data_IF_656426616132
#
_entry.id   IF_656426616132
#
_cell.length_a   1.000
_cell.length_b   1.000
_cell.length_c   1.000
_cell.angle_alpha   90.00
_cell.angle_beta   90.00
_cell.angle_gamma   90.00
#
_symmetry.space_group_name_H-M   'P 1'
#
loop_
_entity.id
_entity.type
_entity.pdbx_description
1 polymer ?
#
# COMPACT_ATOMS: atom_id res chain seq x y z
N UNK A 1 -4.45 -28.64 6.20
CA UNK A 1 -4.46 -27.52 7.29
C UNK A 1 -3.00 -26.86 7.03
N UNK A 2 -2.40 -25.76 7.47
CA UNK A 2 -1.10 -24.93 7.30
C UNK A 2 0.00 -25.44 7.98
N UNK A 3 1.19 -25.77 7.41
CA UNK A 3 2.24 -26.09 7.70
C UNK A 3 2.68 -25.83 8.91
N UNK A 4 3.32 -25.94 9.87
CA UNK A 4 3.93 -25.05 11.12
C UNK A 4 5.34 -24.40 10.52
N UNK A 5 5.40 -23.14 10.48
CA UNK A 5 6.76 -22.49 9.97
C UNK A 5 7.63 -21.41 10.57
N UNK A 6 8.81 -21.64 10.69
CA UNK A 6 9.66 -20.81 11.63
C UNK A 6 8.81 -19.15 11.88
N UNK A 7 8.44 -18.94 13.23
CA UNK A 7 7.69 -17.61 13.72
C UNK A 7 8.23 -16.39 12.22
N UNK A 8 9.53 -16.33 12.19
CA UNK A 8 9.91 -14.64 11.40
C UNK A 8 10.44 -15.31 9.74
N UNK A 9 9.55 -16.39 9.19
CA UNK A 9 9.83 -16.78 8.14
C UNK A 9 8.07 -16.51 7.46
N UNK A 10 8.39 -16.88 5.89
CA UNK A 10 7.23 -17.04 4.98
C UNK A 10 7.67 -18.68 3.95
N UNK A 11 6.55 -19.06 4.00
CA UNK A 11 6.73 -20.39 3.18
C UNK A 11 5.81 -19.85 1.49
N UNK A 12 6.41 -19.93 0.50
CA UNK A 12 5.36 -19.36 -0.62
C UNK A 12 5.54 -20.84 -1.89
N UNK A 13 4.06 -21.47 -2.06
CA UNK A 13 4.02 -22.37 -2.48
C UNK A 13 3.87 -22.65 -3.61
N UNK A 14 3.89 -23.01 -4.77
CA UNK A 14 3.71 -23.40 -6.15
C UNK A 14 1.96 -23.40 -6.62
N UNK A 15 1.40 -24.58 -5.52
CA UNK A 15 0.42 -24.76 -5.55
C UNK A 15 -0.63 -24.58 -4.09
N UNK A 16 -1.98 -24.17 -4.59
CA UNK A 16 -3.30 -24.03 -3.47
C UNK A 16 -2.52 -24.96 -2.27
N UNK A 17 -3.52 -24.38 -1.18
CA UNK A 17 -3.23 -25.64 0.18
C UNK A 17 -1.71 -25.78 0.33
N UNK A 18 -0.60 -25.55 0.24
CA UNK A 18 0.56 -25.55 1.06
C UNK A 18 0.92 -26.55 0.39
N UNK A 19 1.15 -27.45 -0.97
CA UNK A 19 1.27 -28.33 -1.72
C UNK A 19 2.39 -27.73 -3.00
N UNK A 20 3.42 -28.80 -3.33
CA UNK A 20 4.21 -28.30 -3.87
C UNK A 20 5.73 -27.99 -3.46
N UNK A 21 6.66 -27.21 -4.68
CA UNK A 21 7.83 -26.72 -3.77
C UNK A 21 7.37 -25.47 -3.04
N UNK A 22 8.28 -25.28 -1.93
CA UNK A 22 7.86 -24.69 -1.33
C UNK A 22 8.48 -23.19 -0.82
N UNK A 23 9.19 -22.27 -1.16
CA UNK A 23 10.37 -20.89 -1.49
C UNK A 23 10.45 -20.26 -0.36
N UNK A 24 11.08 -20.40 0.27
CA UNK A 24 11.17 -20.11 1.97
C UNK A 24 12.24 -18.16 1.95
N UNK A 25 11.22 -17.36 2.48
CA UNK A 25 11.98 -16.00 2.87
C UNK A 25 11.86 -15.47 4.27
N UNK A 26 12.78 -14.64 4.82
CA UNK A 26 12.78 -14.23 5.96
C UNK A 26 12.24 -12.96 5.98
N UNK A 27 11.90 -12.53 7.46
CA UNK A 27 11.31 -11.13 7.70
C UNK A 27 12.84 -10.33 7.13
N UNK A 28 12.15 -8.82 6.68
CA UNK A 28 13.72 -8.12 6.16
C UNK A 28 14.04 -8.69 4.40
N UNK A 29 13.59 -9.37 4.01
CA UNK A 29 13.50 -9.35 2.51
C UNK A 29 12.59 -8.73 1.66
N UNK A 30 12.57 -7.66 0.65
CA UNK A 30 12.26 -6.94 -0.02
C UNK A 30 12.20 -8.22 -1.67
N UNK A 31 11.18 -8.84 -2.26
CA UNK A 31 11.32 -9.52 -3.37
C UNK A 31 10.96 -9.16 -4.64
N UNK A 32 11.48 -8.80 -5.48
CA UNK A 32 10.61 -8.55 -6.53
C UNK A 32 10.75 -9.93 -7.63
N UNK A 33 9.28 -10.55 -7.73
CA UNK A 33 9.13 -11.95 -8.35
C UNK A 33 8.96 -11.49 -10.10
N UNK A 34 10.09 -12.36 -11.00
CA UNK A 34 10.26 -12.25 -12.26
C UNK A 34 8.90 -12.41 -12.58
N UNK A 35 8.75 -11.89 -13.91
CA UNK A 35 7.62 -12.44 -14.54
C UNK A 35 7.05 -14.08 -15.35
N UNK A 36 8.15 -15.04 -14.98
CA UNK A 36 8.06 -16.04 -15.08
C UNK A 36 7.79 -17.07 -13.43
N UNK A 37 7.40 -16.06 -12.75
CA UNK A 37 7.14 -16.64 -11.35
C UNK A 37 6.25 -15.75 -11.00
N UNK A 38 5.68 -14.24 -11.66
CA UNK A 38 4.56 -13.73 -10.79
C UNK A 38 2.85 -14.95 -10.64
N UNK A 39 2.76 -15.70 -11.57
CA UNK A 39 2.18 -16.96 -11.79
C UNK A 39 2.18 -18.39 -10.83
N UNK A 40 3.47 -18.13 -10.50
CA UNK A 40 3.95 -19.67 -9.57
C UNK A 40 3.25 -19.87 -8.31
N UNK A 41 3.47 -18.57 -7.51
CA UNK A 41 2.79 -18.50 -5.97
C UNK A 41 1.49 -18.67 -5.92
N UNK A 42 0.74 -19.86 -5.49
CA UNK A 42 -0.75 -20.02 -5.61
C UNK A 42 -1.02 -20.14 -3.88
N UNK A 43 -0.33 -20.18 -3.22
CA UNK A 43 -0.59 -20.35 -1.57
C UNK A 43 0.91 -19.67 -0.81
N UNK A 44 0.56 -19.44 0.83
CA UNK A 44 1.73 -19.01 1.54
C UNK A 44 1.61 -19.41 2.82
N UNK A 45 2.02 -19.69 3.30
CA UNK A 45 2.03 -20.46 4.98
C UNK A 45 2.99 -19.43 5.82
N UNK A 46 2.51 -18.18 6.65
CA UNK A 46 2.95 -17.24 7.29
C UNK A 46 3.18 -17.72 8.80
N UNK A 47 4.85 -17.46 8.87
CA UNK A 47 5.06 -17.33 10.72
C UNK A 47 4.58 -16.52 11.69
N UNK A 48 4.57 -17.23 12.64
CA UNK A 48 3.38 -16.03 14.03
C UNK A 48 3.75 -14.60 13.92
N UNK A 49 4.80 -14.34 13.83
CA UNK A 49 5.73 -13.06 13.90
C UNK A 49 6.02 -12.36 12.84
N UNK A 50 5.31 -13.08 11.76
CA UNK A 50 5.78 -12.51 10.44
C UNK A 50 4.79 -11.93 9.53
N UNK A 51 4.69 -11.41 8.43
CA UNK A 51 3.53 -10.98 7.87
C UNK A 51 3.82 -10.22 6.13
N UNK A 52 3.37 -10.94 4.92
CA UNK A 52 3.42 -10.19 3.79
C UNK A 52 2.77 -9.47 3.68
N UNK A 53 3.39 -7.92 3.36
CA UNK A 53 2.76 -6.96 1.97
C UNK A 53 3.48 -7.23 0.57
N UNK A 54 1.57 -7.71 0.06
CA UNK A 54 2.29 -8.10 -1.05
C UNK A 54 1.65 -6.82 -2.53
N UNK A 55 1.86 -6.89 -3.62
CA UNK A 55 1.25 -6.06 -4.77
C UNK A 55 1.65 -6.13 -5.82
N UNK A 56 0.67 -6.26 -6.22
CA UNK A 56 0.86 -5.97 -8.53
C UNK A 56 1.90 -4.94 -8.82
N UNK A 57 1.88 -5.08 -9.97
CA UNK A 57 2.69 -4.56 -10.81
C UNK A 57 4.02 -3.73 -10.84
N UNK A 58 5.05 -3.61 -11.95
CA UNK A 58 5.98 -2.79 -11.47
C UNK A 58 5.71 -1.03 -11.86
N UNK A 59 4.72 -0.99 -12.46
CA UNK A 59 3.95 -0.05 -13.11
C UNK A 59 3.10 1.28 -11.94
N UNK A 60 3.18 1.49 -11.17
CA UNK A 60 2.95 2.30 -9.64
C UNK A 60 0.94 2.28 -9.97
N UNK A 61 0.58 1.15 -10.45
CA UNK A 61 -0.78 0.80 -9.96
C UNK A 61 -0.94 -0.43 -9.84
N UNK A 62 -1.92 -0.88 -8.74
CA UNK A 62 -2.12 -2.54 -8.50
C UNK A 62 -3.19 -3.20 -7.31
N UNK A 63 -3.46 -4.27 -7.22
CA UNK A 63 -4.06 -4.36 -6.07
C UNK A 63 -2.55 -4.56 -4.77
N UNK A 64 -2.86 -4.50 -3.91
CA UNK A 64 -2.14 -4.76 -2.89
C UNK A 64 -2.85 -5.78 -1.73
N UNK A 65 -2.22 -6.75 -0.97
CA UNK A 65 -2.77 -7.75 -0.11
C UNK A 65 -1.71 -7.52 1.18
N UNK A 66 -2.31 -8.01 2.34
CA UNK A 66 -1.19 -7.74 3.55
C UNK A 66 -1.87 -9.42 3.51
N UNK A 67 -0.88 -10.19 4.11
CA UNK A 67 -1.38 -11.74 4.69
C UNK A 67 -0.20 -11.94 6.15
N UNK A 68 -1.42 -11.71 7.33
CA UNK A 68 -0.61 -11.94 8.48
C UNK A 68 -1.10 -13.18 8.99
N UNK A 69 -1.79 -14.22 7.96
CA UNK A 69 -2.07 -15.64 8.69
C UNK A 69 -2.09 -15.96 7.00
N UNK A 70 -1.43 -17.65 7.46
CA UNK A 70 -1.14 -18.94 6.11
C UNK A 70 -2.60 -18.87 5.27
N UNK A 71 -1.86 -18.60 4.28
CA UNK A 71 -3.57 -18.54 3.12
C UNK A 71 -3.32 -19.52 2.14
N UNK A 72 -4.12 -20.27 2.07
CA UNK A 72 -4.41 -21.35 1.40
C UNK A 72 -4.49 -21.29 -0.08
N UNK A 73 -5.18 -20.05 -0.81
CA UNK A 73 -5.06 -19.55 -2.04
C UNK A 73 -4.80 -18.28 -1.83
N UNK A 74 -3.62 -18.05 -2.56
CA UNK A 74 -3.83 -16.09 -3.20
C UNK A 74 -4.06 -15.86 -4.56
N UNK A 75 -4.60 -16.73 -5.31
CA UNK A 75 -4.95 -16.05 -6.68
C UNK A 75 -5.68 -14.99 -6.77
N UNK A 76 -6.17 -14.77 -5.53
CA UNK A 76 -7.15 -12.83 -5.57
C UNK A 76 -6.18 -11.85 -6.09
N UNK A 77 -4.92 -11.48 -5.45
CA UNK A 77 -4.26 -10.62 -5.85
C UNK A 77 -3.80 -10.47 -7.69
N UNK A 78 -4.53 -11.21 -8.02
CA UNK A 78 -3.80 -11.16 -9.49
C UNK A 78 -2.46 -11.27 -10.36
N UNK A 79 -1.80 -11.75 -9.72
CA UNK A 79 -0.49 -11.37 -10.33
C UNK A 79 0.55 -10.75 -9.43
N UNK A 80 1.45 -11.68 -8.56
CA UNK A 80 1.99 -11.31 -7.81
C UNK A 80 3.90 -10.55 -8.43
N UNK A 81 3.98 -9.33 -8.38
CA UNK A 81 4.84 -9.13 -9.01
C UNK A 81 5.93 -8.40 -7.79
N UNK A 82 5.21 -8.27 -6.93
CA UNK A 82 6.31 -7.80 -5.56
C UNK A 82 6.13 -7.93 -4.41
N UNK A 83 6.84 -8.20 -3.18
CA UNK A 83 6.34 -8.57 -2.05
C UNK A 83 7.66 -8.13 -1.07
N UNK A 84 7.08 -7.81 0.10
CA UNK A 84 8.14 -7.86 1.42
C UNK A 84 7.82 -8.36 2.76
N UNK A 85 8.66 -9.91 3.52
CA UNK A 85 8.23 -9.86 4.54
C UNK A 85 8.42 -9.16 5.52
N UNK A 86 7.71 -8.54 6.86
CA UNK A 86 8.24 -7.68 7.49
C UNK A 86 7.41 -8.53 8.73
N UNK A 87 7.97 -7.45 10.13
CA UNK A 87 7.38 -8.13 11.12
C UNK A 87 5.77 -7.94 11.54
N UNK A 88 5.13 -8.74 11.84
CA UNK A 88 3.58 -8.61 12.25
C UNK A 88 3.29 -7.55 12.40
N UNK A 89 3.71 -6.59 13.21
CA UNK A 89 3.34 -5.01 13.94
C UNK A 89 3.29 -4.14 12.80
N UNK A 90 4.20 -4.32 11.68
CA UNK A 90 4.85 -3.27 10.63
C UNK A 90 3.52 -3.30 9.64
N UNK A 91 2.86 -1.82 9.60
CA UNK A 91 1.89 -1.51 8.85
C UNK A 91 2.14 -0.78 7.23
N UNK A 92 1.40 -1.34 6.57
CA UNK A 92 1.77 -0.98 5.30
C UNK A 92 0.18 0.13 5.30
N UNK A 93 0.96 1.66 4.85
CA UNK A 93 0.11 2.76 4.56
C UNK A 93 -0.89 2.67 3.59
N UNK A 94 -2.22 2.92 2.99
CA UNK A 94 -2.75 2.83 2.37
C UNK A 94 -3.90 4.32 1.95
N UNK A 95 -4.07 4.50 0.54
CA UNK A 95 -5.13 5.58 0.03
C UNK A 95 -5.53 5.33 -0.77
N UNK A 96 -7.02 6.08 -0.22
CA UNK A 96 -8.20 5.65 -1.28
C UNK A 96 -8.48 7.52 -1.45
N UNK A 97 -8.76 7.62 -3.10
CA UNK A 97 -8.71 9.28 -3.56
C UNK A 97 -9.82 9.62 -3.81
N UNK A 98 -10.63 10.19 -3.13
CA UNK A 98 -12.27 10.74 -3.65
C UNK A 98 -12.43 12.35 -3.54
N UNK A 99 -13.06 12.33 -4.71
CA UNK A 99 -13.29 14.09 -4.81
C UNK A 99 -15.01 14.25 -4.87
N UNK A 100 -14.76 15.13 -3.52
CA UNK A 100 -15.77 16.43 -3.46
C UNK A 100 -16.35 17.57 -3.98
N UNK A 101 -15.21 17.70 -5.42
CA UNK A 101 -16.23 19.16 -6.00
C UNK A 101 -17.05 19.38 -6.90
N UNK A 102 -17.32 17.41 -7.67
CA UNK A 102 -18.29 17.76 -8.28
C UNK A 102 -17.26 17.20 -9.64
N UNK A 103 -16.19 16.62 -9.90
CA UNK A 103 -15.86 16.41 -10.54
C UNK A 103 -15.98 14.66 -11.42
N UNK A 104 -15.59 14.78 -12.61
CA UNK A 104 -15.93 13.11 -13.26
C UNK A 104 -15.47 11.96 -12.66
N UNK A 105 -15.66 11.01 -12.73
CA UNK A 105 -14.57 9.97 -12.25
C UNK A 105 -13.33 10.13 -13.01
N UNK A 106 -12.18 9.27 -12.27
CA UNK A 106 -10.92 9.74 -12.38
C UNK A 106 -10.35 11.07 -13.05
N UNK A 107 -11.07 12.00 -13.02
CA UNK A 107 -10.96 13.42 -13.32
C UNK A 107 -9.58 14.17 -12.71
N UNK A 108 -9.28 13.68 -11.46
CA UNK A 108 -8.54 14.05 -10.60
C UNK A 108 -7.44 13.09 -10.44
N UNK A 109 -6.06 13.15 -10.55
CA UNK A 109 -5.42 12.21 -9.40
C UNK A 109 -4.33 12.77 -8.37
N UNK A 110 -4.48 11.96 -7.92
CA UNK A 110 -3.18 12.06 -6.42
C UNK A 110 -2.24 10.84 -6.59
N UNK A 111 -0.93 11.33 -7.26
CA UNK A 111 0.55 11.09 -7.28
C UNK A 111 1.10 11.13 -6.16
N UNK A 112 1.80 10.35 -5.47
CA UNK A 112 2.54 9.24 -4.53
C UNK A 112 3.83 9.08 -4.05
N UNK A 113 4.94 9.66 -4.37
CA UNK A 113 6.24 9.58 -4.48
C UNK A 113 6.76 8.76 -3.83
N UNK A 114 5.99 7.60 -2.95
CA UNK A 114 6.94 6.67 -1.89
C UNK A 114 7.79 6.20 -2.12
N UNK A 115 9.28 6.75 -1.42
CA UNK A 115 10.51 5.47 -1.96
C UNK A 115 10.55 4.18 -1.70
N UNK A 116 10.17 3.57 -1.15
CA UNK A 116 9.94 2.08 -0.29
C UNK A 116 8.87 1.33 -0.86
N UNK A 117 7.93 2.00 -2.10
CA UNK A 117 6.66 0.55 -2.38
C UNK A 117 7.00 1.22 -3.95
N UNK A 118 7.58 2.54 -4.25
CA UNK A 118 7.47 3.00 -5.66
C UNK A 118 5.98 4.10 -5.70
N UNK A 119 6.81 5.22 -6.52
CA UNK A 119 5.34 5.69 -6.90
C UNK A 119 4.30 5.07 -6.78
N UNK A 120 2.84 6.16 -6.48
CA UNK A 120 1.63 5.67 -7.22
C UNK A 120 0.68 6.67 -7.24
N UNK A 121 -0.11 6.10 -8.52
CA UNK A 121 -1.17 7.16 -9.24
C UNK A 121 -2.52 7.01 -8.79
N UNK A 122 -3.00 7.78 -7.73
CA UNK A 122 -4.83 6.98 -7.40
C UNK A 122 -5.61 8.18 -7.92
N UNK A 123 -6.40 7.46 -8.68
CA UNK A 123 -7.81 8.40 -8.98
C UNK A 123 -8.93 8.42 -8.56
N UNK A 124 -9.52 9.81 -8.54
CA UNK A 124 -10.68 10.45 -7.68
C UNK A 124 -11.74 9.49 -8.00
N UNK A 125 -12.80 8.93 -7.04
CA UNK A 125 -13.72 8.57 -7.53
C UNK A 125 -13.76 6.57 -8.09
N UNK A 126 -12.43 6.56 -8.62
CA UNK A 126 -12.14 5.17 -9.25
C UNK A 126 -12.49 4.10 -8.63
N UNK A 127 -13.66 3.96 -8.03
CA UNK A 127 -13.88 2.56 -6.79
C UNK A 127 -13.50 2.79 -5.23
N UNK A 128 -13.34 1.62 -5.06
CA UNK A 128 -12.85 1.75 -3.48
C UNK A 128 -11.99 0.97 -2.90
N UNK A 129 -11.07 0.83 -3.94
CA UNK A 129 -9.80 0.19 -3.88
C UNK A 129 -8.75 1.24 -3.15
N UNK A 130 -7.74 0.78 -2.08
CA UNK A 130 -6.94 1.53 -1.29
C UNK A 130 -5.27 1.23 -2.63
N UNK A 131 -4.74 1.79 -2.72
CA UNK A 131 -2.89 1.89 -2.73
C UNK A 131 -2.22 2.01 -1.96
N UNK A 132 -1.43 1.11 -2.03
CA UNK A 132 -0.14 1.12 -0.74
C UNK A 132 0.89 2.46 -1.42
N UNK A 133 1.21 3.59 -0.43
CA UNK A 133 1.96 4.41 -0.50
C UNK A 133 2.75 4.19 0.61
N UNK A 134 3.16 3.30 1.68
CA UNK A 134 4.32 3.66 2.21
C UNK A 134 4.30 2.08 3.32
N UNK A 135 5.20 1.88 3.62
CA UNK A 135 5.31 0.74 4.91
C UNK A 135 6.64 1.29 5.91
N UNK A 136 5.25 1.41 7.15
CA UNK A 136 6.15 2.00 8.36
C UNK A 136 6.13 0.78 9.19
N UNK A 137 7.02 0.35 10.39
CA UNK A 137 7.57 -0.68 11.22
C UNK A 137 7.06 0.09 12.47
N UNK A 138 6.54 -0.71 13.22
CA UNK A 138 6.19 -0.43 14.67
C UNK A 138 7.49 0.81 15.30
N UNK A 139 7.24 1.68 16.07
CA UNK A 139 7.96 2.92 16.36
C UNK A 139 8.86 2.87 15.40
N UNK A 140 9.06 3.14 14.13
CA UNK A 140 9.87 3.54 13.21
C UNK A 140 10.09 4.79 12.88
N UNK A 141 10.69 5.06 12.06
CA UNK A 141 10.96 6.74 12.01
C UNK A 141 9.53 7.18 11.12
N UNK A 142 9.52 8.83 11.14
CA UNK A 142 8.52 9.47 10.75
C UNK A 142 9.10 9.77 9.09
N UNK A 143 8.13 9.43 8.36
CA UNK A 143 8.48 9.60 6.73
C UNK A 143 7.52 11.10 6.14
N UNK A 144 8.40 11.24 5.26
CA UNK A 144 7.78 12.69 4.33
C UNK A 144 7.98 11.89 2.94
N UNK A 145 6.58 12.10 2.64
CA UNK A 145 6.64 11.64 0.78
C UNK A 145 6.03 13.00 0.04
N UNK A 146 6.37 13.19 -1.29
CA UNK A 146 5.88 14.43 -1.77
C UNK A 146 4.68 13.80 -2.49
N UNK A 147 3.83 14.70 -3.04
CA UNK A 147 2.30 14.32 -3.35
C UNK A 147 1.82 15.37 -4.56
N UNK A 148 0.93 14.85 -5.35
CA UNK A 148 1.00 16.06 -6.39
C UNK A 148 -0.51 15.66 -6.82
N UNK A 149 -1.47 16.62 -6.68
CA UNK A 149 -2.77 16.55 -7.56
C UNK A 149 -2.92 17.39 -8.69
N UNK A 150 -3.64 16.83 -9.77
CA UNK A 150 -3.55 16.70 -10.64
C UNK A 150 -5.11 16.63 -11.56
N UNK A 151 -5.58 17.86 -12.27
CA UNK A 151 -6.91 17.27 -12.55
C UNK A 151 -5.94 17.16 -14.24
N UNK A 152 -6.62 15.50 -14.45
CA UNK A 152 -6.40 15.16 -15.71
C UNK A 152 -6.89 15.37 -16.83
N UNK A 153 -8.03 16.02 -17.17
CA UNK A 153 -8.20 16.97 -18.36
C UNK A 153 -7.37 17.71 -18.76
N UNK A 154 -7.33 18.67 -17.98
CA UNK A 154 -6.74 19.97 -18.40
C UNK A 154 -5.08 20.40 -17.69
N UNK A 155 -4.65 19.00 -17.61
CA UNK A 155 -3.79 18.75 -17.21
C UNK A 155 -2.57 19.73 -15.98
N UNK A 156 -3.63 20.56 -15.39
CA UNK A 156 -3.37 21.42 -14.43
C UNK A 156 -3.10 20.87 -13.20
N UNK A 157 -1.92 21.49 -12.38
CA UNK A 157 -2.09 21.07 -11.33
C UNK A 157 -2.62 21.66 -10.32
N UNK A 158 -3.57 21.06 -8.98
CA UNK A 158 -4.35 21.90 -8.07
C UNK A 158 -3.81 22.20 -7.06
N UNK A 159 -2.53 21.01 -6.64
CA UNK A 159 -1.97 21.23 -5.73
C UNK A 159 -0.57 20.56 -5.46
N UNK A 160 0.36 20.89 -5.21
CA UNK A 160 2.03 19.93 -4.92
C UNK A 160 2.63 20.73 -3.12
N UNK A 161 2.41 19.25 -3.13
CA UNK A 161 3.04 19.01 -1.27
C UNK A 161 3.58 18.19 -0.80
N UNK A 162 3.23 17.94 0.35
CA UNK A 162 4.09 16.35 1.12
C UNK A 162 3.11 15.54 2.43
N UNK A 163 2.82 15.08 2.46
CA UNK A 163 2.67 14.05 3.69
C UNK A 163 3.11 13.32 4.31
N UNK A 164 3.25 13.36 5.54
CA UNK A 164 3.85 13.09 6.91
C UNK A 164 3.24 12.46 7.46
N UNK A 165 3.90 11.07 7.61
CA UNK A 165 3.37 9.40 8.30
C UNK A 165 4.66 9.89 9.86
N UNK A 166 3.48 9.44 10.84
CA UNK A 166 4.51 8.97 12.17
C UNK A 166 4.00 7.40 12.65
N UNK A 167 4.47 7.22 13.26
CA UNK A 167 4.10 6.46 14.57
C UNK A 167 3.20 6.66 15.39
N UNK A 168 2.09 5.94 15.99
CA UNK A 168 1.58 6.80 17.11
C UNK A 168 1.65 5.72 18.25
N UNK A 169 2.33 6.12 19.48
CA UNK A 169 2.49 4.72 20.11
C UNK A 169 1.69 4.43 21.28
N UNK A 170 0.84 5.33 20.98
CA UNK A 170 -0.34 4.86 21.91
C UNK A 170 -1.35 4.42 21.35
N UNK A 171 -1.63 4.43 20.25
CA UNK A 171 -3.20 3.62 19.50
C UNK A 171 -2.27 2.65 18.91
N UNK A 172 -0.88 2.72 18.46
CA UNK A 172 -0.57 1.42 17.78
C UNK A 172 -0.48 1.52 16.03
N UNK A 173 -1.14 3.07 16.01
CA UNK A 173 -1.20 3.18 14.43
C UNK A 173 -0.37 4.31 13.78
N UNK A 174 -0.93 4.48 12.43
CA UNK A 174 0.00 5.59 11.58
C UNK A 174 -0.78 6.29 11.32
N UNK A 175 -0.53 7.68 11.95
CA UNK A 175 -1.11 8.93 11.98
C UNK A 175 -0.68 9.80 10.12
N UNK A 176 -1.13 10.69 10.13
CA UNK A 176 -1.45 11.39 9.24
C UNK A 176 -1.18 13.01 9.42
N UNK A 177 0.18 13.28 9.73
CA UNK A 177 0.28 14.68 10.31
C UNK A 177 0.23 15.89 9.24
N UNK A 178 -1.12 16.59 9.22
CA UNK A 178 -1.59 17.96 8.35
C UNK A 178 -0.63 19.20 8.97
N UNK A 179 0.54 19.41 8.31
CA UNK A 179 1.23 20.64 8.21
C UNK A 179 1.65 21.81 7.06
N UNK A 180 2.43 22.69 7.53
CA UNK A 180 2.24 23.63 6.09
C UNK A 180 3.05 22.98 4.67
N UNK A 181 3.00 21.93 4.96
CA UNK A 181 3.56 21.25 3.37
C UNK A 181 2.23 20.61 2.60
N UNK A 182 0.83 19.86 3.79
CA UNK A 182 0.18 19.16 3.34
C UNK A 182 -0.94 20.15 2.40
N UNK A 183 -1.13 20.26 1.21
CA UNK A 183 -2.36 20.60 0.60
C UNK A 183 -3.50 20.99 1.16
N UNK A 184 -3.85 22.79 1.22
CA UNK A 184 -5.32 23.01 1.91
C UNK A 184 -6.11 22.55 1.02
N UNK A 185 -6.61 22.00 -0.14
CA UNK A 185 -7.53 21.33 -1.21
C UNK A 185 -7.47 19.77 -0.57
N UNK A 186 -6.98 19.54 0.28
CA UNK A 186 -7.11 18.38 0.63
C UNK A 186 -7.75 17.80 2.12
N UNK A 187 -8.11 17.12 1.95
CA UNK A 187 -8.67 16.40 3.24
C UNK A 187 -8.07 14.90 3.57
N UNK A 188 -8.02 14.62 5.00
CA UNK A 188 -7.77 12.94 5.06
C UNK A 188 -8.79 12.40 6.40
N UNK A 189 -9.38 11.31 5.99
CA UNK A 189 -10.22 10.43 7.07
C UNK A 189 -9.56 9.24 7.14
N UNK A 190 -9.25 8.81 8.67
CA UNK A 190 -8.59 7.79 9.05
C UNK A 190 -9.67 6.48 9.01
N UNK A 191 -9.25 5.14 7.97
CA UNK A 191 -10.25 4.08 8.13
C UNK A 191 -10.37 2.88 8.77
N UNK A 192 -8.77 2.61 8.61
CA UNK A 192 -8.31 2.05 9.89
C UNK A 192 -6.89 2.29 10.68
N UNK A 193 -6.23 1.48 10.82
CA UNK A 193 -4.70 1.40 11.76
C UNK A 193 -3.88 2.15 10.92
N UNK A 194 -3.94 2.31 9.37
CA UNK A 194 -2.86 2.69 8.62
C UNK A 194 -3.47 3.28 7.10
N UNK A 195 -4.68 3.18 7.06
CA UNK A 195 -5.62 3.52 5.83
C UNK A 195 -6.43 4.74 5.88
N UNK A 196 -6.49 5.23 4.93
CA UNK A 196 -6.92 6.74 4.80
C UNK A 196 -7.63 7.31 3.30
N UNK A 197 -8.82 7.55 3.73
CA UNK A 197 -9.26 8.67 2.62
C UNK A 197 -8.81 9.73 2.71
N UNK A 198 -8.27 10.06 1.42
CA UNK A 198 -7.97 11.76 1.12
C UNK A 198 -8.84 12.03 -0.11
N UNK A 199 -9.71 13.48 0.49
CA UNK A 199 -10.57 13.94 -0.43
C UNK A 199 -10.02 15.10 -0.72
N UNK A 200 -10.20 15.18 -1.88
CA UNK A 200 -10.48 16.88 -2.89
C UNK A 200 -11.47 17.63 -2.31
N UNK A 201 -11.31 18.67 -1.65
CA UNK A 201 -12.36 19.40 -1.06
C UNK A 201 -12.66 20.69 -2.02
N UNK A 202 -11.63 21.44 -2.36
CA UNK A 202 -11.12 22.76 -2.93
C UNK A 202 -10.23 22.16 -4.52
N UNK A 203 -11.09 22.32 -5.69
CA UNK A 203 -10.01 22.47 -7.10
C UNK A 203 -9.46 23.60 -7.23
N UNK A 204 -9.96 24.56 -6.54
CA UNK A 204 -9.07 25.95 -6.83
C UNK A 204 -7.78 25.74 -6.96
N UNK A 205 -6.36 25.90 -7.97
CA UNK A 205 -5.01 25.82 -7.86
C UNK A 205 -4.51 26.26 -6.92
N UNK A 206 -3.58 26.19 -5.93
CA UNK A 206 -2.79 26.88 -5.05
C UNK A 206 -2.01 27.82 -6.08
N UNK A 207 -2.12 29.68 -5.41
CA UNK A 207 -1.59 30.51 -6.08
C UNK A 207 -0.08 30.52 -5.59
#
# INVERSE_FOLDING_TARGET
MAPSVNPTTVVFYQKKDFEGTGDTYAVGQDVSVPGSLNDKYLSVAVGASAKVIAWQHYNESGIYREWAESQADISDIGGLSRFTVVDNDTRAISFLFKDATGGADKQYSLKVDARDVGTVTLYSNSGDQYGLVGILPAGGPPVTTAIYVRDEKSGVYVAIGSVFFQWNEETKEVDVVENDNWPEQLTQKRTGGSSFEITLVDNKPSE
#
